data_IF_510094625226
#
_entry.id   IF_510094625226
#
_cell.length_a   1.000
_cell.length_b   1.000
_cell.length_c   1.000
_cell.angle_alpha   90.00
_cell.angle_beta   90.00
_cell.angle_gamma   90.00
#
_symmetry.space_group_name_H-M   'P 1'
#
loop_
_entity.id
_entity.type
_entity.pdbx_description
1 polymer ?
#
# COMPACT_ATOMS: atom_id res chain seq x y z
N UNK A 1 -7.68 18.88 -4.26
CA UNK A 1 -8.49 18.34 -3.43
C UNK A 1 -8.22 16.52 -3.56
N UNK A 2 -7.16 15.52 -2.99
CA UNK A 2 -7.70 14.36 -3.16
C UNK A 2 -8.51 13.39 -2.25
N UNK A 3 -9.42 12.78 -3.53
CA UNK A 3 -10.20 11.65 -2.68
C UNK A 3 -9.52 10.70 -2.05
N UNK A 4 -10.42 9.72 -1.22
CA UNK A 4 -9.83 8.82 -0.61
C UNK A 4 -10.02 7.69 -1.76
N UNK A 5 -10.64 7.66 -2.88
CA UNK A 5 -9.88 6.51 -3.87
C UNK A 5 -9.22 7.54 -4.48
N UNK A 6 -8.14 8.43 -4.86
CA UNK A 6 -7.39 8.69 -5.61
C UNK A 6 -5.96 8.47 -4.36
N UNK A 7 -6.61 8.36 -3.18
CA UNK A 7 -5.80 8.35 -2.27
C UNK A 7 -5.23 6.56 -1.80
N UNK A 8 -6.43 5.44 -2.57
CA UNK A 8 -5.97 4.24 -2.48
C UNK A 8 -4.94 4.16 -4.06
N UNK A 9 -5.77 4.72 -5.15
CA UNK A 9 -4.86 4.75 -6.47
C UNK A 9 -3.42 4.94 -6.47
N UNK A 10 -2.99 5.98 -5.26
CA UNK A 10 -1.37 6.72 -5.26
C UNK A 10 -0.43 5.21 -4.93
N UNK A 11 -1.18 4.81 -3.75
CA UNK A 11 -0.88 3.24 -2.35
C UNK A 11 -0.66 2.33 -3.76
N UNK A 12 -1.80 2.16 -4.55
CA UNK A 12 -1.41 0.86 -5.68
C UNK A 12 -0.13 1.31 -6.28
N UNK A 13 -0.26 2.70 -7.46
CA UNK A 13 1.07 3.06 -7.98
C UNK A 13 2.46 2.84 -7.08
N UNK A 14 2.28 3.10 -5.71
CA UNK A 14 3.49 3.20 -5.13
C UNK A 14 3.76 1.55 -5.22
N UNK A 15 3.34 1.07 -4.18
CA UNK A 15 3.33 -0.35 -4.62
C UNK A 15 3.40 -1.37 -5.80
N UNK A 16 3.04 -0.59 -6.55
CA UNK A 16 3.57 -1.62 -7.88
C UNK A 16 5.24 -1.11 -8.18
N UNK A 17 5.64 0.29 -7.99
CA UNK A 17 6.56 0.32 -8.53
C UNK A 17 7.77 -0.37 -7.73
N UNK A 18 8.01 -1.13 -7.02
CA UNK A 18 8.55 -1.51 -6.21
C UNK A 18 8.61 -2.68 -5.34
N UNK A 19 9.65 -4.16 -5.47
CA UNK A 19 8.66 -5.20 -4.99
C UNK A 19 8.48 -5.46 -3.51
N UNK A 20 8.84 -3.96 -3.05
CA UNK A 20 8.60 -4.15 -1.36
C UNK A 20 8.56 -2.63 -0.95
N UNK A 21 7.68 -2.20 -0.25
CA UNK A 21 7.28 -0.70 0.19
C UNK A 21 7.25 -0.82 1.46
N UNK A 22 8.05 -0.24 2.62
CA UNK A 22 7.73 0.00 4.06
C UNK A 22 6.71 0.28 4.85
N UNK A 23 5.74 0.41 5.32
CA UNK A 23 4.89 0.93 6.16
C UNK A 23 5.50 2.73 6.21
N UNK A 24 6.49 2.16 7.11
CA UNK A 24 6.65 4.12 7.36
C UNK A 24 7.27 4.74 5.90
N UNK A 25 7.61 4.16 4.66
CA UNK A 25 7.97 4.38 3.25
C UNK A 25 6.54 5.51 2.94
N UNK A 26 4.99 4.46 2.95
CA UNK A 26 4.33 4.95 2.98
C UNK A 26 3.59 5.39 3.49
N UNK A 27 3.57 5.88 4.31
CA UNK A 27 3.53 7.23 5.16
C UNK A 27 3.63 8.64 5.21
N UNK A 28 4.89 8.34 4.83
CA UNK A 28 6.00 9.29 4.34
C UNK A 28 5.35 9.76 2.84
N UNK A 29 5.18 8.60 1.89
CA UNK A 29 5.35 9.26 0.86
C UNK A 29 3.66 9.73 0.46
N UNK A 30 2.71 9.72 1.26
CA UNK A 30 1.04 9.52 1.33
C UNK A 30 1.13 10.70 2.12
N UNK A 31 1.30 11.25 3.70
CA UNK A 31 1.51 11.99 4.08
C UNK A 31 0.57 11.71 4.92
N UNK A 32 0.41 10.22 5.56
CA UNK A 32 -0.08 9.77 6.06
C UNK A 32 0.35 8.99 7.58
N UNK A 33 -0.57 9.10 8.46
CA UNK A 33 0.36 8.07 9.88
C UNK A 33 -0.16 6.65 9.37
N UNK A 34 0.71 5.71 10.27
CA UNK A 34 0.45 4.02 10.02
C UNK A 34 -0.48 3.77 10.33
N UNK A 35 -1.13 3.90 11.03
CA UNK A 35 -2.81 3.44 11.33
C UNK A 35 -3.39 3.86 10.02
N UNK A 36 -3.13 4.88 9.63
CA UNK A 36 -4.39 5.37 8.03
C UNK A 36 -3.75 3.89 6.83
N UNK A 37 -1.87 4.20 7.09
CA UNK A 37 -1.70 2.97 6.28
C UNK A 37 -2.10 1.76 5.99
N UNK A 38 -2.17 1.32 7.57
CA UNK A 38 -2.69 -0.06 7.22
C UNK A 38 -4.74 -0.03 7.08
N UNK A 39 -5.22 0.96 7.14
CA UNK A 39 -6.78 1.00 6.79
C UNK A 39 -6.59 0.89 5.33
N UNK A 40 -5.88 1.80 4.87
CA UNK A 40 -5.70 1.79 2.89
C UNK A 40 -5.46 0.72 2.76
N UNK A 41 -4.06 -0.04 3.36
CA UNK A 41 -3.84 -1.24 2.82
C UNK A 41 -5.09 -2.28 2.79
N UNK A 42 -5.93 -2.47 3.89
CA UNK A 42 -6.93 -3.12 4.35
C UNK A 42 -8.06 -2.66 2.95
N UNK A 43 -8.47 -1.86 3.02
CA UNK A 43 -9.53 -1.14 1.87
C UNK A 43 -8.85 -2.26 0.41
N UNK A 44 -7.89 -1.91 -0.49
CA UNK A 44 -7.35 -2.74 -1.00
C UNK A 44 -7.75 -3.65 -1.52
N UNK A 45 -7.07 -5.00 -0.34
CA UNK A 45 -7.44 -5.72 -0.30
C UNK A 45 -8.87 -6.06 0.41
N UNK A 46 -10.04 -5.56 0.71
CA UNK A 46 -11.06 -5.36 0.26
C UNK A 46 -11.98 -5.47 -0.98
N UNK A 47 -10.86 -4.98 -1.92
CA UNK A 47 -11.35 -4.20 -3.30
C UNK A 47 -10.81 -5.58 -4.31
N UNK A 48 -10.12 -6.86 -3.58
CA UNK A 48 -9.98 -7.88 -4.23
C UNK A 48 -8.34 -7.67 -4.77
N UNK A 49 -7.49 -6.55 -4.03
CA UNK A 49 -6.23 -6.17 -4.82
C UNK A 49 -5.14 -7.12 -3.50
N UNK A 50 -4.39 -8.13 -3.92
CA UNK A 50 -3.38 -8.93 -3.54
C UNK A 50 -2.36 -8.03 -3.03
N UNK A 51 -2.98 -7.06 -2.07
CA UNK A 51 -1.48 -6.65 -1.15
C UNK A 51 -1.23 -8.25 0.51
N UNK A 52 0.11 -7.86 0.22
CA UNK A 52 0.65 -9.07 1.29
C UNK A 52 1.33 -8.07 1.95
N UNK A 53 1.61 -8.42 3.55
CA UNK A 53 2.31 -7.81 4.14
C UNK A 53 3.68 -8.84 4.30
N UNK A 54 4.71 -8.22 4.87
CA UNK A 54 6.00 -8.90 5.48
C UNK A 54 6.17 -8.02 6.64
N UNK A 55 6.45 -9.07 8.35
CA UNK A 55 6.61 -8.48 9.23
C UNK A 55 8.75 -8.43 9.61
N UNK A 56 8.98 -7.96 10.59
CA UNK A 56 10.44 -7.79 10.56
C UNK A 56 11.04 -6.89 10.16
N UNK A 57 12.51 -7.35 10.53
CA UNK A 57 13.32 -6.64 9.34
C UNK A 57 13.43 -6.43 8.14
N UNK A 58 13.27 -5.75 7.27
CA UNK A 58 13.24 -5.55 5.90
C UNK A 58 11.98 -5.96 5.61
N UNK A 59 10.97 -6.06 6.57
CA UNK A 59 9.23 -5.79 6.15
C UNK A 59 8.76 -4.53 5.48
N UNK A 60 7.49 -5.16 5.01
CA UNK A 60 6.87 -4.27 4.45
C UNK A 60 5.56 -4.39 3.91
N UNK A 61 5.21 -3.79 2.66
CA UNK A 61 3.83 -4.56 1.75
C UNK A 61 4.27 -4.28 0.34
N UNK A 62 3.59 -5.62 -0.52
CA UNK A 62 3.65 -6.02 -1.92
C UNK A 62 2.31 -6.15 -2.44
N UNK A 63 2.34 -5.80 -3.69
CA UNK A 63 0.80 -6.62 -4.50
C UNK A 63 2.16 -7.89 -4.75
N UNK A 64 1.36 -8.80 -5.25
CA UNK A 64 1.75 -10.15 -5.10
C UNK A 64 1.97 -10.44 -6.47
N UNK A 65 3.15 -10.45 -7.04
CA UNK A 65 3.78 -10.61 -8.48
C UNK A 65 2.94 -10.84 -9.58
N UNK A 66 2.54 -10.55 -10.80
CA UNK A 66 1.68 -10.74 -11.66
C UNK A 66 0.68 -10.41 -11.56
N UNK A 67 -0.16 -9.50 -10.65
CA UNK A 67 -1.31 -8.98 -10.59
C UNK A 67 -1.34 -7.68 -11.41
N UNK A 68 -1.99 -7.99 -12.06
CA UNK A 68 -2.94 -6.09 -13.24
C UNK A 68 -3.96 -6.14 -12.95
N UNK A 69 -4.27 -4.74 -13.13
CA UNK A 69 -5.45 -4.33 -13.13
C UNK A 69 -6.15 -4.14 -14.51
#
# INVERSE_FOLDING_TARGET
MQTPTGRLLELLELLQERPLTTGREIADRLAIDARTVRRYVEALQGLGIPVEGQRGVGGGYRVRPGFRL
#
